data_IF_632379921898
#
_entry.id   IF_632379921898
#
_cell.length_a   1.000
_cell.length_b   1.000
_cell.length_c   1.000
_cell.angle_alpha   90.00
_cell.angle_beta   90.00
_cell.angle_gamma   90.00
#
_symmetry.space_group_name_H-M   'P 1'
#
loop_
_entity.id
_entity.type
_entity.pdbx_description
1 polymer ?
#
# COMPACT_ATOMS: atom_id res chain seq x y z
N UNK A 1 12.41 8.02 9.81
CA UNK A 1 11.39 6.60 9.73
C UNK A 1 12.21 5.71 7.48
N UNK A 2 12.32 6.97 6.50
CA UNK A 2 12.37 6.46 5.47
C UNK A 2 14.12 5.66 5.50
N UNK A 3 15.02 6.45 6.26
CA UNK A 3 16.09 6.11 6.02
C UNK A 3 16.34 4.91 7.13
N UNK A 4 15.88 4.87 7.75
CA UNK A 4 15.75 3.43 8.63
C UNK A 4 15.46 2.25 7.67
N UNK A 5 14.34 2.19 7.05
CA UNK A 5 13.71 1.18 5.63
C UNK A 5 14.98 1.00 5.03
N UNK A 6 15.48 2.39 4.68
CA UNK A 6 16.87 2.01 3.82
C UNK A 6 18.08 1.28 4.33
N UNK A 7 18.55 1.55 4.81
CA UNK A 7 19.47 0.32 6.25
C UNK A 7 18.63 -0.70 6.07
N UNK A 8 17.71 -0.88 7.01
CA UNK A 8 17.21 -2.52 6.45
C UNK A 8 17.17 -3.39 4.91
N UNK A 9 16.89 -2.40 3.89
CA UNK A 9 16.13 -3.01 2.70
C UNK A 9 17.69 -3.15 2.24
N UNK A 10 19.23 -2.25 2.59
CA UNK A 10 20.69 -2.36 1.92
C UNK A 10 21.15 -3.51 2.71
N UNK A 11 20.78 -4.10 3.70
CA UNK A 11 21.08 -5.17 4.53
C UNK A 11 20.51 -6.57 4.09
N UNK A 12 19.47 -6.18 3.01
CA UNK A 12 18.68 -7.37 3.10
C UNK A 12 18.55 -7.63 1.37
N UNK A 13 19.93 -7.30 0.61
CA UNK A 13 19.71 -7.33 -0.57
C UNK A 13 19.74 -8.55 -1.70
N UNK A 14 19.99 -9.35 -0.88
CA UNK A 14 19.90 -10.78 -1.39
C UNK A 14 18.27 -11.27 -1.28
N UNK A 15 17.23 -10.90 -0.81
CA UNK A 15 16.26 -11.26 -0.58
C UNK A 15 15.43 -11.12 -1.83
N UNK A 16 15.21 -12.67 -1.88
CA UNK A 16 14.48 -12.90 -3.18
C UNK A 16 12.89 -12.62 -3.00
N UNK A 17 12.23 -12.68 -1.94
CA UNK A 17 10.94 -13.03 -1.67
C UNK A 17 10.68 -12.24 -0.36
N UNK A 18 9.92 -11.61 -0.34
CA UNK A 18 9.02 -10.50 0.69
C UNK A 18 7.46 -10.64 0.75
N UNK A 19 7.46 -10.43 2.00
CA UNK A 19 5.92 -10.47 2.38
C UNK A 19 6.09 -9.24 3.43
N UNK A 20 5.06 -7.69 2.80
CA UNK A 20 4.89 -6.52 3.70
C UNK A 20 3.63 -7.06 3.85
N UNK A 21 3.49 -7.05 5.61
CA UNK A 21 2.72 -6.14 6.01
C UNK A 21 2.28 -5.13 6.68
N UNK A 22 1.98 -3.79 6.67
CA UNK A 22 2.12 -2.78 7.48
C UNK A 22 0.93 -1.97 7.52
N UNK A 23 0.50 -1.64 9.03
CA UNK A 23 -0.68 -0.41 9.10
C UNK A 23 0.02 0.99 9.31
N UNK A 24 -0.36 1.88 9.17
CA UNK A 24 -0.04 3.06 8.89
C UNK A 24 -0.79 4.23 9.23
N UNK A 25 -0.51 4.93 10.87
CA UNK A 25 -1.71 5.91 11.04
C UNK A 25 -0.73 7.12 10.84
N UNK A 26 -1.54 8.09 10.12
CA UNK A 26 -1.85 9.58 10.35
C UNK A 26 -0.86 10.01 9.26
N UNK A 27 -0.34 9.33 7.83
CA UNK A 27 -0.03 10.17 6.55
C UNK A 27 -0.32 11.00 5.93
N UNK A 28 0.49 11.95 5.64
CA UNK A 28 0.16 13.18 4.68
C UNK A 28 -0.13 12.75 3.10
N UNK A 29 0.39 11.36 2.80
CA UNK A 29 0.35 10.89 1.81
C UNK A 29 -0.39 9.69 1.55
N UNK A 30 -1.20 9.25 0.35
CA UNK A 30 -1.37 7.89 0.34
C UNK A 30 -0.23 6.95 -0.10
N UNK A 31 0.45 5.80 0.23
CA UNK A 31 1.48 5.14 -0.15
C UNK A 31 0.86 4.06 -1.50
N UNK A 32 1.36 4.62 -2.57
CA UNK A 32 1.07 4.03 -4.04
C UNK A 32 1.95 3.09 -4.30
N UNK A 33 1.81 2.52 -5.83
CA UNK A 33 3.45 2.11 -6.35
C UNK A 33 3.95 2.64 -6.44
N UNK A 34 4.35 3.65 -7.49
CA UNK A 34 5.27 4.68 -7.17
C UNK A 34 6.30 4.94 -5.90
N UNK A 35 5.12 4.64 -4.85
CA UNK A 35 6.20 5.30 -3.35
C UNK A 35 6.96 3.45 -3.03
N UNK A 36 6.45 2.57 -3.46
CA UNK A 36 6.90 1.33 -3.32
C UNK A 36 7.86 1.12 -4.25
N UNK A 37 7.75 1.23 -5.11
CA UNK A 37 8.99 1.21 -6.45
C UNK A 37 10.05 1.91 -6.13
N UNK A 38 9.75 3.39 -5.49
CA UNK A 38 10.92 4.11 -5.42
C UNK A 38 12.07 3.58 -3.96
N UNK A 39 10.58 3.07 -3.05
CA UNK A 39 11.65 2.79 -1.46
C UNK A 39 11.85 1.45 -1.43
N UNK A 40 11.58 0.65 -2.45
CA UNK A 40 11.54 -1.18 -2.30
C UNK A 40 12.32 -1.68 -3.34
N UNK A 41 11.30 -1.81 -4.33
CA UNK A 41 11.76 -2.38 -5.89
C UNK A 41 13.12 -1.88 -6.48
N UNK A 42 13.56 -0.64 -6.56
CA UNK A 42 14.52 -0.23 -6.71
C UNK A 42 16.12 -0.03 -6.07
N UNK A 43 15.66 -0.71 -5.31
CA UNK A 43 17.03 -0.80 -4.20
C UNK A 43 17.21 -2.84 -3.51
N UNK A 44 15.72 -3.21 -3.76
CA UNK A 44 15.75 -4.97 -3.51
C UNK A 44 15.90 -5.80 -5.15
N UNK A 45 16.64 -5.86 -5.74
CA UNK A 45 17.29 -6.16 -7.32
C UNK A 45 17.25 -7.87 -7.33
N UNK A 46 16.85 -8.45 -5.95
CA UNK A 46 17.26 -9.95 -6.08
C UNK A 46 15.64 -10.46 -5.92
N UNK A 47 14.81 -9.09 -5.83
CA UNK A 47 13.46 -9.31 -5.05
C UNK A 47 12.43 -10.23 -6.26
N UNK A 48 11.93 -11.27 -6.47
CA UNK A 48 11.40 -12.01 -7.19
C UNK A 48 10.22 -12.27 -6.80
N UNK A 49 9.86 -12.15 -5.53
CA UNK A 49 8.23 -12.10 -5.12
C UNK A 49 8.30 -10.99 -4.24
N UNK A 50 7.26 -10.17 -4.34
CA UNK A 50 6.81 -9.22 -3.41
C UNK A 50 5.28 -9.67 -3.34
N UNK A 51 5.17 -9.15 -2.50
CA UNK A 51 3.75 -9.38 -1.56
C UNK A 51 3.56 -8.50 -1.17
N UNK A 52 2.43 -7.49 -1.20
CA UNK A 52 2.04 -6.66 0.46
C UNK A 52 0.20 -6.69 0.68
N UNK A 53 0.16 -6.23 1.68
CA UNK A 53 -0.59 -5.47 2.40
C UNK A 53 -0.62 -4.64 3.30
N UNK A 54 -1.04 -3.27 2.83
CA UNK A 54 -0.99 -2.24 3.21
C UNK A 54 -1.88 -1.42 3.81
N UNK A 55 -2.23 -1.21 4.62
CA UNK A 55 -3.29 -0.62 5.20
C UNK A 55 -2.72 1.16 6.08
N UNK A 56 -3.35 2.16 4.97
CA UNK A 56 -3.14 3.63 5.89
C UNK A 56 -3.85 4.49 5.70
N UNK A 57 -4.14 4.76 7.10
CA UNK A 57 -4.84 5.94 7.52
C UNK A 57 -3.95 7.79 7.07
N UNK A 58 -4.69 8.96 6.10
CA UNK A 58 -3.96 9.84 6.03
C UNK A 58 -5.00 10.66 5.86
N UNK A 59 -4.10 12.51 6.65
CA UNK A 59 -5.39 13.53 6.36
C UNK A 59 -5.61 13.90 5.04
N UNK A 60 -6.62 14.31 5.16
CA UNK A 60 -7.54 15.59 3.62
C UNK A 60 -7.08 16.73 3.78
N UNK A 61 -6.39 17.06 4.68
CA UNK A 61 -5.99 18.67 4.88
C UNK A 61 -4.98 19.51 3.55
N UNK A 62 -5.87 20.05 2.53
CA UNK A 62 -5.52 20.65 1.60
C UNK A 62 -5.21 20.05 0.34
N UNK A 63 -6.22 18.66 0.66
CA UNK A 63 -6.35 18.10 -0.38
C UNK A 63 -7.48 18.51 -1.41
N UNK A 64 -7.20 18.83 -2.77
CA UNK A 64 -7.65 18.96 -3.68
C UNK A 64 -8.30 18.18 -4.57
N UNK A 65 -7.50 16.90 -4.43
CA UNK A 65 -7.91 15.77 -5.44
C UNK A 65 -7.84 14.48 -5.02
N UNK A 66 -9.12 13.90 -4.54
CA UNK A 66 -9.25 12.45 -4.28
C UNK A 66 -9.30 11.20 -5.05
N UNK A 67 -8.00 10.38 -5.03
CA UNK A 67 -7.94 9.51 -6.02
C UNK A 67 -8.79 8.48 -5.67
N UNK A 68 -9.22 8.00 -7.19
CA UNK A 68 -10.34 6.71 -7.12
C UNK A 68 -9.57 5.34 -7.01
N UNK A 69 -9.95 4.29 -6.48
CA UNK A 69 -9.50 2.96 -6.94
C UNK A 69 -8.69 2.61 -7.42
N UNK A 70 -9.16 2.56 -9.23
CA UNK A 70 -8.51 2.97 -10.02
C UNK A 70 -7.66 3.36 -10.49
N UNK A 71 -7.77 4.31 -9.58
CA UNK A 71 -6.00 5.83 -10.07
C UNK A 71 -5.47 5.05 -8.66
N UNK A 72 -5.31 4.59 -8.08
CA UNK A 72 -4.34 3.83 -6.98
C UNK A 72 -3.86 2.69 -7.93
N UNK A 73 -4.45 2.14 -7.96
CA UNK A 73 -4.41 0.63 -8.79
C UNK A 73 -3.21 0.80 -9.95
N UNK A 74 -3.31 2.55 -11.15
CA UNK A 74 -2.55 2.12 -12.28
C UNK A 74 -1.28 2.88 -11.70
N UNK A 75 -0.98 3.18 -10.71
CA UNK A 75 0.31 3.46 -10.04
C UNK A 75 1.26 2.25 -10.36
N UNK A 76 0.47 0.87 -9.70
CA UNK A 76 1.34 -0.41 -9.76
C UNK A 76 1.42 -1.06 -11.25
N UNK A 77 1.16 -0.21 -11.95
CA UNK A 77 1.08 -0.71 -13.42
C UNK A 77 2.76 -1.28 -13.86
N UNK A 78 3.62 -1.05 -13.32
CA UNK A 78 5.38 -1.47 -13.16
C UNK A 78 5.28 -2.68 -12.41
N UNK A 79 4.56 -3.52 -11.95
CA UNK A 79 4.66 -4.36 -10.97
C UNK A 79 4.70 -5.84 -12.02
N UNK A 80 5.46 -6.80 -11.41
CA UNK A 80 5.38 -8.14 -12.19
C UNK A 80 3.82 -8.66 -11.45
N UNK A 81 3.53 -8.32 -10.06
CA UNK A 81 2.14 -9.02 -9.92
C UNK A 81 1.38 -7.76 -10.48
N UNK A 82 0.17 -8.28 -11.18
CA UNK A 82 -0.67 -7.37 -12.18
C UNK A 82 -1.91 -7.72 -11.52
N UNK A 83 -2.27 -8.13 -10.19
CA UNK A 83 -3.52 -8.62 -9.36
C UNK A 83 -3.56 -7.64 -8.02
N UNK A 84 -3.43 -6.20 -8.34
CA UNK A 84 -3.07 -5.34 -6.96
C UNK A 84 -4.50 -4.37 -7.08
N UNK A 85 -5.55 -4.72 -5.59
CA UNK A 85 -6.89 -4.36 -5.19
C UNK A 85 -6.02 -2.95 -4.29
N UNK A 86 -7.15 -2.06 -4.25
CA UNK A 86 -6.59 -1.10 -3.86
C UNK A 86 -8.54 -0.59 -3.33
N UNK A 87 -8.39 -0.11 -1.90
CA UNK A 87 -10.01 0.20 -1.65
C UNK A 87 -9.77 1.56 -0.45
N UNK A 88 -10.51 2.69 -1.07
CA UNK A 88 -10.21 3.97 -0.46
C UNK A 88 -11.47 4.47 -0.19
N UNK A 89 -11.30 4.96 1.12
CA UNK A 89 -12.47 5.66 1.97
C UNK A 89 -12.09 6.74 2.17
N UNK A 90 -13.01 7.54 1.87
CA UNK A 90 -13.00 9.30 2.38
C UNK A 90 -13.96 9.58 3.53
N UNK A 91 -13.25 10.38 4.36
CA UNK A 91 -14.52 10.55 5.86
C UNK A 91 -13.93 12.12 5.97
N UNK A 92 -14.70 13.22 4.96
CA UNK A 92 -14.38 14.41 4.93
C UNK A 92 -15.15 15.28 5.88
N UNK A 93 -15.66 14.84 6.59
CA UNK A 93 -16.58 15.15 7.89
C UNK A 93 -15.18 15.17 8.99
N UNK A 94 -14.64 14.16 8.50
CA UNK A 94 -13.55 14.10 10.14
C UNK A 94 -11.97 14.34 9.81
N UNK A 95 -11.94 14.96 8.37
CA UNK A 95 -10.87 15.62 7.57
C UNK A 95 -9.84 14.35 7.12
N UNK A 96 -10.09 13.13 6.73
CA UNK A 96 -8.96 12.13 7.21
C UNK A 96 -9.54 10.92 5.90
N UNK A 97 -9.10 9.92 5.62
CA UNK A 97 -9.09 8.50 4.06
C UNK A 97 -8.52 7.64 5.28
N UNK A 98 -8.83 6.22 4.50
CA UNK A 98 -8.23 5.03 4.81
C UNK A 98 -8.09 4.82 3.29
N UNK A 99 -6.79 3.89 3.04
CA UNK A 99 -6.75 3.11 1.73
C UNK A 99 -5.80 1.57 2.26
N UNK A 100 -6.66 0.70 1.70
CA UNK A 100 -5.97 -0.48 2.02
C UNK A 100 -5.50 -1.13 0.38
N UNK A 101 -4.10 -1.59 0.34
CA UNK A 101 -3.62 -1.80 -1.08
C UNK A 101 -3.19 -3.17 -0.57
N UNK A 102 -3.18 -3.93 -1.68
CA UNK A 102 -3.06 -5.54 -1.25
C UNK A 102 -2.51 -6.08 -2.45
N UNK A 103 -1.74 -7.18 -2.59
CA UNK A 103 -1.51 -7.83 -3.79
C UNK A 103 -1.91 -9.42 -3.49
N UNK A 104 -2.66 -9.99 -4.74
CA UNK A 104 -3.61 -10.98 -4.93
C UNK A 104 -1.97 -12.09 -5.40
N UNK A 105 -2.13 -13.62 -4.60
CA UNK A 105 -3.50 -14.04 -3.72
C UNK A 105 -2.49 -13.29 -2.29
N UNK A 106 -3.50 -12.74 -1.50
CA UNK A 106 -2.91 -12.32 -0.49
C UNK A 106 -3.71 -13.01 0.55
N UNK A 107 -2.99 -13.45 1.75
CA UNK A 107 -3.29 -14.45 2.61
C UNK A 107 -3.34 -13.60 4.08
N UNK A 108 -4.93 -12.87 3.96
CA UNK A 108 -5.03 -11.85 5.01
C UNK A 108 -5.01 -12.62 6.53
N UNK A 109 -4.28 -12.26 6.97
CA UNK A 109 -4.52 -13.06 8.64
C UNK A 109 -5.16 -11.69 9.64
N UNK A 110 -5.39 -10.64 9.41
CA UNK A 110 -6.08 -9.85 10.29
C UNK A 110 -7.53 -9.19 9.14
N UNK A 111 -8.22 -8.92 9.65
CA UNK A 111 -9.22 -7.99 9.31
C UNK A 111 -9.69 -6.57 10.56
N UNK A 112 -8.88 -5.88 10.34
CA UNK A 112 -9.50 -4.62 11.07
C UNK A 112 -9.59 -3.48 10.18
N UNK A 113 -10.44 -2.76 10.39
CA UNK A 113 -11.19 -1.47 9.55
C UNK A 113 -11.69 -1.64 8.73
N UNK A 114 -11.90 -2.68 8.10
CA UNK A 114 -12.65 -3.24 6.47
C UNK A 114 -14.07 -2.25 6.33
N UNK A 115 -14.17 -1.86 5.55
CA UNK A 115 -14.85 -0.97 4.84
C UNK A 115 -15.80 -1.94 3.85
N UNK A 116 -16.89 -1.12 3.42
CA UNK A 116 -17.82 -1.83 2.25
C UNK A 116 -16.74 -1.54 0.57
N UNK A 117 -15.73 -0.65 0.92
CA UNK A 117 -14.89 -1.27 -0.58
C UNK A 117 -13.86 -1.91 -0.21
N UNK A 118 -14.38 -2.78 0.57
CA UNK A 118 -13.39 -4.08 0.37
C UNK A 118 -13.49 -5.22 -0.04
N UNK A 119 -12.89 -5.56 -1.41
CA UNK A 119 -13.57 -6.54 -2.60
C UNK A 119 -13.58 -8.02 -1.46
N UNK A 120 -14.24 -8.63 -1.56
CA UNK A 120 -14.60 -10.38 -1.84
C UNK A 120 -15.74 -10.33 0.34
N UNK A 121 -15.63 -9.53 0.85
CA UNK A 121 -16.52 -9.11 1.77
C UNK A 121 -17.83 -9.30 1.22
N UNK A 122 -18.93 -9.77 1.91
CA UNK A 122 -20.74 -9.56 2.22
C UNK A 122 -20.80 -8.97 3.46
N UNK A 123 -20.84 -7.21 3.09
CA UNK A 123 -21.37 -6.68 4.29
C UNK A 123 -22.59 -5.61 4.08
#
# INVERSE_FOLDING_TARGET
>A
FEQLILTLIYRMLNLEKLELNVNISMTTTIIDGNYLKTNILNHMIQLNIFTFNIHSWFGLCNQIYFPSNENIQHTFNNFKNNKIISCIDYYPKNQYGQCHIYSYPYRLKYYKHITNNFSGGLF
#
